data_IF_546985358240
#
_entry.id   IF_546985358240
#
_cell.length_a   1.000
_cell.length_b   1.000
_cell.length_c   1.000
_cell.angle_alpha   90.00
_cell.angle_beta   90.00
_cell.angle_gamma   90.00
#
_symmetry.space_group_name_H-M   'P 1'
#
loop_
_entity.id
_entity.type
_entity.pdbx_description
1 polymer ?
#
# COMPACT_ATOMS: atom_id res chain seq x y z
N UNK A 1 14.93 41.00 -38.01
CA UNK A 1 14.64 40.61 -36.98
C UNK A 1 13.37 40.62 -35.88
N UNK A 2 11.93 40.49 -36.28
CA UNK A 2 11.11 41.16 -34.97
C UNK A 2 10.67 40.05 -34.36
N UNK A 3 11.23 39.71 -33.08
CA UNK A 3 10.71 38.54 -32.62
C UNK A 3 9.25 38.93 -32.45
N UNK A 4 8.27 38.15 -32.73
CA UNK A 4 7.07 37.87 -32.46
C UNK A 4 6.68 37.37 -31.08
N UNK A 5 7.08 38.08 -30.19
CA UNK A 5 6.58 37.02 -28.99
C UNK A 5 5.08 36.92 -28.76
N UNK A 6 4.73 36.15 -28.95
CA UNK A 6 3.55 35.64 -28.93
C UNK A 6 3.15 35.62 -27.28
N UNK A 7 2.48 36.65 -26.85
CA UNK A 7 2.09 36.86 -25.71
C UNK A 7 1.05 35.84 -25.46
N UNK A 8 1.14 34.58 -23.86
CA UNK A 8 0.33 33.53 -23.90
C UNK A 8 -0.29 34.53 -23.43
N UNK A 9 -1.78 34.76 -23.18
CA UNK A 9 -2.98 34.82 -22.91
C UNK A 9 -2.86 34.33 -21.38
N UNK A 10 -2.75 35.15 -20.39
CA UNK A 10 -2.60 34.90 -18.82
C UNK A 10 -4.26 34.98 -18.44
N UNK A 11 -5.09 34.07 -18.61
CA UNK A 11 -6.04 33.90 -18.36
C UNK A 11 -6.07 34.04 -16.34
N UNK A 12 -7.01 35.06 -16.02
CA UNK A 12 -7.55 35.20 -14.84
C UNK A 12 -7.64 34.09 -13.79
N UNK A 13 -7.37 34.25 -12.75
CA UNK A 13 -7.86 32.74 -11.65
C UNK A 13 -9.25 32.15 -11.36
N UNK A 14 -9.80 33.67 -11.68
CA UNK A 14 -11.27 33.68 -11.84
C UNK A 14 -11.77 33.01 -13.26
N UNK A 15 -10.96 33.34 -13.98
CA UNK A 15 -11.49 32.45 -15.20
C UNK A 15 -11.29 31.38 -15.58
N UNK A 16 -10.46 31.22 -14.96
CA UNK A 16 -9.97 29.34 -14.15
C UNK A 16 -10.73 29.01 -13.29
N UNK A 17 -10.90 29.05 -12.90
CA UNK A 17 -11.96 28.24 -11.71
C UNK A 17 -13.36 28.86 -11.94
N UNK A 18 -13.58 29.42 -12.98
CA UNK A 18 -14.96 29.39 -13.76
C UNK A 18 -15.51 28.46 -14.49
N UNK A 19 -14.07 27.94 -15.38
CA UNK A 19 -14.10 26.92 -16.12
C UNK A 19 -13.93 25.47 -15.91
N UNK A 20 -13.65 25.38 -14.51
CA UNK A 20 -13.65 24.26 -13.84
C UNK A 20 -14.80 23.60 -13.30
N UNK A 21 -15.53 22.40 -13.96
CA UNK A 21 -16.54 21.84 -13.40
C UNK A 21 -16.14 21.02 -12.08
N UNK A 22 -16.32 21.71 -11.04
CA UNK A 22 -16.25 21.17 -9.69
C UNK A 22 -16.46 19.36 -9.65
N UNK A 23 -18.09 18.82 -10.18
CA UNK A 23 -18.08 17.80 -9.88
C UNK A 23 -17.35 16.84 -10.96
N UNK A 24 -16.33 17.00 -12.20
CA UNK A 24 -15.82 15.83 -12.85
C UNK A 24 -13.94 15.31 -12.13
N UNK A 25 -13.85 16.13 -11.30
CA UNK A 25 -12.69 16.09 -10.31
C UNK A 25 -13.18 14.60 -9.25
N UNK A 26 -12.14 13.65 -8.90
CA UNK A 26 -12.08 13.21 -8.12
C UNK A 26 -12.56 13.71 -6.59
N UNK A 27 -13.69 13.14 -5.89
CA UNK A 27 -13.71 13.83 -3.97
C UNK A 27 -13.68 12.28 -3.65
N UNK A 28 -13.92 12.56 -2.28
CA UNK A 28 -14.21 11.74 -1.39
C UNK A 28 -15.67 10.77 -1.30
N UNK A 29 -15.84 11.01 -2.33
CA UNK A 29 -17.18 10.16 -2.61
C UNK A 29 -17.40 9.39 -3.78
N UNK A 30 -17.28 8.42 -3.94
CA UNK A 30 -17.25 7.55 -5.08
C UNK A 30 -18.09 7.61 -5.95
N UNK A 31 -17.70 8.08 -7.10
CA UNK A 31 -18.94 8.20 -8.54
C UNK A 31 -19.50 7.16 -8.54
N UNK A 32 -20.56 6.79 -9.49
CA UNK A 32 -21.46 6.13 -9.68
C UNK A 32 -21.38 6.49 -11.33
N UNK A 33 -21.37 5.59 -12.29
CA UNK A 33 -22.22 5.30 -13.54
C UNK A 33 -23.71 5.33 -13.44
N UNK A 34 -24.37 6.41 -14.18
CA UNK A 34 -25.58 5.90 -13.75
C UNK A 34 -26.20 5.03 -15.21
N UNK A 35 -25.50 5.29 -16.23
CA UNK A 35 -26.27 4.64 -17.11
C UNK A 35 -25.92 3.06 -17.74
N UNK A 36 -24.55 2.67 -16.99
CA UNK A 36 -24.10 1.41 -17.01
C UNK A 36 -24.66 0.61 -16.83
N UNK A 37 -24.95 -0.62 -17.39
CA UNK A 37 -25.47 -2.06 -17.16
C UNK A 37 -24.99 -2.71 -16.07
N UNK A 38 -26.10 -3.42 -14.84
CA UNK A 38 -25.17 -4.31 -13.86
C UNK A 38 -24.46 -5.38 -14.79
N UNK A 39 -22.66 -5.53 -14.05
CA UNK A 39 -22.38 -6.41 -15.18
C UNK A 39 -22.78 -8.13 -13.99
N UNK A 40 -22.68 -8.78 -14.33
CA UNK A 40 -23.50 -10.43 -14.34
C UNK A 40 -22.00 -11.17 -14.92
N UNK A 41 -22.28 -11.76 -13.61
CA UNK A 41 -20.67 -12.86 -13.86
C UNK A 41 -21.47 -14.35 -13.40
N UNK A 42 -20.99 -14.88 -14.50
CA UNK A 42 -21.62 -16.19 -15.64
C UNK A 42 -20.19 -16.61 -14.67
N UNK A 43 -20.72 -18.27 -14.19
CA UNK A 43 -19.16 -19.58 -13.09
C UNK A 43 -19.09 -20.20 -14.28
N UNK A 44 -17.94 -20.42 -14.63
CA UNK A 44 -17.55 -22.14 -15.19
C UNK A 44 -18.28 -22.84 -14.77
N UNK A 45 -19.28 -23.93 -16.04
CA UNK A 45 -19.85 -25.29 -15.55
C UNK A 45 -19.13 -26.10 -14.53
N UNK A 46 -19.49 -27.04 -13.26
CA UNK A 46 -19.02 -27.49 -12.66
C UNK A 46 -18.20 -26.58 -11.63
N UNK A 47 -17.83 -25.24 -11.93
CA UNK A 47 -17.66 -24.83 -11.05
C UNK A 47 -17.42 -24.80 -9.26
N UNK A 48 -17.15 -25.16 -8.43
CA UNK A 48 -17.26 -25.03 -6.94
C UNK A 48 -16.95 -23.65 -6.08
N UNK A 49 -17.48 -23.85 -5.15
CA UNK A 49 -17.62 -22.16 -4.60
C UNK A 49 -16.33 -22.68 -3.52
N UNK A 50 -15.17 -21.13 -3.53
CA UNK A 50 -13.79 -21.35 -2.53
C UNK A 50 -14.18 -20.73 -1.49
N UNK A 51 -13.63 -21.76 -0.51
CA UNK A 51 -14.11 -21.16 1.07
C UNK A 51 -12.61 -21.09 1.89
N UNK A 52 -12.04 -20.01 1.63
CA UNK A 52 -10.63 -19.57 2.16
C UNK A 52 -10.76 -19.51 3.28
N UNK A 53 -10.17 -19.57 4.54
CA UNK A 53 -10.51 -18.87 5.68
C UNK A 53 -9.28 -18.31 5.70
N UNK A 54 -9.66 -16.62 6.47
CA UNK A 54 -9.01 -15.15 6.71
C UNK A 54 -7.80 -15.96 8.17
N UNK A 55 -6.52 -15.70 7.23
CA UNK A 55 -5.47 -15.87 8.36
C UNK A 55 -5.90 -14.88 9.29
N UNK A 56 -5.38 -15.39 11.00
CA UNK A 56 -5.41 -14.35 11.90
C UNK A 56 -4.91 -12.67 11.28
N UNK A 57 -5.73 -11.53 11.26
CA UNK A 57 -4.81 -10.21 11.29
C UNK A 57 -4.69 -9.88 12.82
N UNK A 58 -3.01 -9.04 12.73
CA UNK A 58 -2.54 -8.36 13.63
C UNK A 58 -3.68 -7.54 13.85
N UNK A 59 -3.47 -7.07 15.16
CA UNK A 59 -4.69 -5.62 15.50
C UNK A 59 -4.53 -4.61 15.00
N UNK A 60 -3.40 -4.31 14.33
CA UNK A 60 -2.73 -2.62 13.93
C UNK A 60 -3.01 -2.57 12.78
N UNK A 61 -3.05 -4.06 11.74
CA UNK A 61 -3.75 -3.65 10.53
C UNK A 61 -5.58 -3.93 10.67
N UNK A 62 -5.85 -4.28 11.54
CA UNK A 62 -7.53 -4.40 11.64
C UNK A 62 -7.77 -3.22 12.03
N UNK A 63 -7.01 -2.41 13.02
CA UNK A 63 -7.67 -1.01 13.05
C UNK A 63 -7.09 -0.12 11.86
N UNK A 64 -5.94 -0.41 11.56
CA UNK A 64 -5.44 0.31 9.71
C UNK A 64 -6.83 0.04 9.01
N UNK A 65 -7.12 -0.96 8.51
CA UNK A 65 -8.53 -1.35 7.86
C UNK A 65 -9.98 -0.79 8.18
N UNK A 66 -10.25 -0.84 9.12
CA UNK A 66 -11.15 -0.51 9.70
C UNK A 66 -12.21 1.08 9.12
N UNK A 67 -11.33 2.02 9.07
CA UNK A 67 -11.98 3.33 9.25
C UNK A 67 -12.11 3.01 7.18
N UNK A 68 -11.33 2.62 6.27
CA UNK A 68 -11.36 2.24 4.72
C UNK A 68 -12.54 1.30 4.18
N UNK A 69 -12.87 0.35 5.82
CA UNK A 69 -14.12 -0.76 5.38
C UNK A 69 -15.47 0.12 5.52
N UNK A 70 -14.96 1.08 6.84
CA UNK A 70 -16.50 1.41 6.54
C UNK A 70 -16.55 2.71 5.75
N UNK A 71 -15.81 2.88 5.22
CA UNK A 71 -15.94 4.30 4.11
C UNK A 71 -16.56 3.57 3.01
N UNK A 72 -16.70 1.88 2.75
CA UNK A 72 -17.32 1.67 1.81
C UNK A 72 -18.17 1.01 1.90
N UNK A 73 -18.67 0.45 3.10
CA UNK A 73 -20.05 0.56 3.84
C UNK A 73 -20.85 1.67 3.79
N UNK A 74 -20.40 2.32 4.23
CA UNK A 74 -21.08 3.70 4.24
C UNK A 74 -21.74 4.90 2.55
N UNK A 75 -20.53 4.07 1.63
CA UNK A 75 -21.08 4.22 0.02
C UNK A 75 -21.83 3.30 -0.79
N UNK A 76 -22.44 2.10 0.96
CA UNK A 76 -22.77 1.20 0.04
C UNK A 76 -22.14 -0.18 -1.18
N UNK A 77 -20.49 0.25 -1.57
CA UNK A 77 -19.81 -0.56 -2.18
C UNK A 77 -19.69 -1.98 -1.72
N UNK A 78 -19.68 -2.04 -0.19
CA UNK A 78 -19.38 -3.39 0.69
C UNK A 78 -20.97 -3.36 0.96
N UNK A 79 -21.26 -4.68 1.24
CA UNK A 79 -22.52 -5.09 2.22
C UNK A 79 -22.06 -6.10 2.47
N UNK A 80 -22.76 -6.38 3.96
CA UNK A 80 -22.75 -7.78 4.26
C UNK A 80 -23.59 -8.79 3.28
N UNK A 81 -22.60 -10.45 3.53
CA UNK A 81 -23.25 -11.34 3.04
C UNK A 81 -23.25 -12.12 3.88
N UNK A 82 -24.07 -13.42 3.29
CA UNK A 82 -23.64 -14.67 3.85
C UNK A 82 -23.70 -15.69 2.60
N UNK A 83 -22.32 -16.21 1.97
CA UNK A 83 -22.04 -16.67 0.99
C UNK A 83 -20.86 -18.14 1.23
N UNK A 84 -20.78 -18.88 0.09
CA UNK A 84 -19.89 -20.05 0.35
C UNK A 84 -18.36 -19.30 -0.08
N UNK A 85 -18.58 -18.57 -0.80
CA UNK A 85 -17.57 -17.86 -1.28
C UNK A 85 -16.85 -17.27 -0.48
N UNK A 86 -15.71 -17.24 0.07
CA UNK A 86 -14.59 -16.46 0.90
C UNK A 86 -12.97 -16.52 0.57
N UNK A 87 -12.63 -15.66 0.33
CA UNK A 87 -11.01 -15.37 -0.52
C UNK A 87 -10.47 -14.45 1.04
N UNK A 88 -9.01 -14.93 0.59
CA UNK A 88 -8.44 -14.44 1.99
C UNK A 88 -7.64 -12.50 1.46
N UNK A 89 -7.94 -11.73 2.39
CA UNK A 89 -7.07 -10.27 2.27
C UNK A 89 -5.88 -10.72 2.52
N UNK A 90 -5.21 -9.37 1.75
CA UNK A 90 -3.62 -9.77 2.42
C UNK A 90 -2.43 -10.32 1.75
N UNK A 91 -3.06 -11.74 0.64
CA UNK A 91 -2.03 -12.60 0.27
C UNK A 91 -0.65 -12.35 -0.65
N UNK A 92 -0.70 -11.03 -0.90
CA UNK A 92 0.66 -10.66 -2.27
C UNK A 92 1.47 -9.93 -1.44
N UNK A 93 0.91 -9.10 -0.12
CA UNK A 93 2.51 -8.77 0.59
C UNK A 93 2.87 -9.67 1.86
N UNK A 94 2.35 -10.36 2.30
CA UNK A 94 2.86 -11.08 3.31
C UNK A 94 3.66 -12.45 2.94
N UNK A 95 3.96 -13.05 1.81
CA UNK A 95 4.52 -14.21 1.41
C UNK A 95 6.30 -13.42 0.63
N UNK A 96 6.29 -11.86 1.28
CA UNK A 96 7.87 -11.91 0.25
C UNK A 96 9.12 -11.50 1.39
N UNK A 97 9.09 -11.94 3.05
CA UNK A 97 10.04 -12.09 3.50
C UNK A 97 9.82 -13.07 5.06
N UNK A 98 10.84 -14.27 4.78
CA UNK A 98 11.37 -14.84 5.62
C UNK A 98 11.74 -14.29 7.38
N UNK A 99 12.94 -12.94 7.23
CA UNK A 99 13.18 -12.44 7.83
C UNK A 99 12.34 -12.02 8.80
N UNK A 100 10.99 -11.43 8.67
CA UNK A 100 10.14 -10.99 9.93
C UNK A 100 9.69 -12.00 10.79
N UNK A 101 9.95 -13.41 10.61
CA UNK A 101 9.50 -14.43 11.36
C UNK A 101 10.64 -14.68 12.50
N UNK A 102 11.84 -14.68 12.26
CA UNK A 102 12.60 -14.40 13.56
C UNK A 102 12.64 -13.28 14.58
N UNK A 103 12.27 -12.14 14.08
CA UNK A 103 12.34 -10.77 14.62
C UNK A 103 11.17 -10.63 15.62
N UNK A 104 9.87 -11.41 15.67
CA UNK A 104 8.72 -11.48 16.31
C UNK A 104 9.23 -12.74 17.85
N UNK A 105 10.60 -13.05 17.57
CA UNK A 105 10.88 -13.80 18.99
C UNK A 105 12.04 -13.68 19.63
N UNK A 106 12.18 -12.49 19.99
CA UNK A 106 13.42 -11.54 20.62
C UNK A 106 12.62 -11.25 22.27
N UNK A 107 13.14 -12.26 22.90
CA UNK A 107 12.69 -11.58 24.31
C UNK A 107 13.91 -10.25 24.82
N UNK A 108 13.38 -9.80 26.19
CA UNK A 108 13.81 -8.46 26.30
C UNK A 108 15.37 -8.48 26.53
N UNK A 109 15.61 -10.21 27.53
CA UNK A 109 16.82 -10.30 27.58
C UNK A 109 17.94 -10.37 26.88
N UNK A 110 17.55 -10.89 25.67
CA UNK A 110 18.13 -11.51 23.74
C UNK A 110 18.34 -9.85 23.41
N UNK A 111 17.47 -9.02 23.31
CA UNK A 111 17.75 -7.54 23.10
C UNK A 111 18.71 -6.78 23.78
N UNK A 112 18.16 -6.86 25.00
CA UNK A 112 19.09 -6.24 25.73
C UNK A 112 20.87 -6.69 25.82
N UNK A 113 20.82 -8.17 26.02
CA UNK A 113 22.51 -8.49 25.50
C UNK A 113 23.28 -8.01 24.27
N UNK A 114 21.79 -7.53 22.90
CA UNK A 114 22.04 -7.70 22.17
C UNK A 114 22.67 -5.97 21.49
N UNK A 115 21.58 -4.79 22.31
CA UNK A 115 21.64 -3.36 22.01
C UNK A 115 23.64 -3.19 22.59
N UNK A 116 24.11 -3.81 24.15
CA UNK A 116 24.73 -3.33 25.15
C UNK A 116 26.48 -3.98 24.01
N UNK A 117 26.19 -5.19 23.20
CA UNK A 117 27.45 -5.44 22.07
C UNK A 117 26.86 -4.17 21.13
N UNK A 118 26.42 -3.74 20.75
CA UNK A 118 25.94 -2.93 19.96
C UNK A 118 26.41 -1.11 19.79
N UNK A 119 26.32 -0.88 21.50
CA UNK A 119 26.54 0.39 21.88
C UNK A 119 28.03 1.22 21.11
N UNK A 120 29.07 0.26 20.81
CA UNK A 120 30.70 0.74 20.24
C UNK A 120 30.10 0.72 18.90
N UNK A 121 29.29 0.41 18.39
CA UNK A 121 28.69 -0.17 17.17
C UNK A 121 28.16 1.83 16.02
N UNK A 122 28.70 1.94 14.71
CA UNK A 122 28.03 2.86 14.26
C UNK A 122 26.49 2.65 13.60
N UNK A 123 25.39 3.40 13.27
CA UNK A 123 24.09 2.79 13.36
C UNK A 123 23.92 2.11 12.19
N UNK A 124 24.68 2.20 11.21
CA UNK A 124 24.55 1.24 9.81
C UNK A 124 25.13 -0.57 10.45
N UNK A 125 26.00 -0.14 10.86
CA UNK A 125 26.27 -1.19 11.72
C UNK A 125 25.83 -2.51 12.31
N UNK A 126 25.27 -1.59 13.13
CA UNK A 126 24.01 -2.11 14.21
C UNK A 126 22.65 -2.41 13.09
N UNK A 127 22.38 -1.61 12.52
CA UNK A 127 21.26 -2.30 11.73
C UNK A 127 21.86 -3.59 10.29
N UNK A 128 22.90 -3.41 10.69
CA UNK A 128 23.92 -4.91 9.64
C UNK A 128 23.65 -5.98 10.68
N UNK A 129 24.37 -6.32 12.04
CA UNK A 129 24.40 -6.77 12.86
C UNK A 129 22.87 -7.09 13.20
N UNK A 130 21.86 -6.84 12.98
CA UNK A 130 20.02 -6.70 13.55
C UNK A 130 19.81 -7.55 11.92
N UNK A 131 20.64 -7.74 11.29
CA UNK A 131 19.66 -8.54 10.07
C UNK A 131 18.83 -7.23 9.32
N UNK A 132 18.52 -6.05 10.06
CA UNK A 132 17.44 -5.19 9.48
C UNK A 132 17.50 -4.33 8.45
N UNK A 133 18.61 -5.04 7.11
CA UNK A 133 18.81 -4.55 6.24
C UNK A 133 18.24 -5.24 5.22
N UNK A 134 17.04 -4.28 4.97
CA UNK A 134 16.03 -4.95 3.98
C UNK A 134 16.58 -5.33 2.27
N UNK A 135 16.83 -5.88 1.95
CA UNK A 135 17.15 -7.02 0.29
C UNK A 135 17.29 -5.53 -0.49
N UNK A 136 16.23 -4.81 -0.79
CA UNK A 136 16.21 -3.95 -1.55
C UNK A 136 17.04 -2.51 -1.16
N UNK A 137 17.72 -2.15 -0.02
CA UNK A 137 18.70 -1.52 0.18
C UNK A 137 19.78 -2.21 0.13
N UNK A 138 20.60 -3.54 0.44
CA UNK A 138 21.44 -4.43 -0.25
C UNK A 138 21.73 -3.95 -1.96
N UNK A 139 20.17 -4.30 -2.63
CA UNK A 139 20.83 -3.98 -4.09
C UNK A 139 21.18 -2.93 -4.29
N UNK A 140 20.26 -1.48 -3.63
CA UNK A 140 20.68 -0.03 -4.27
C UNK A 140 22.05 0.32 -3.35
N UNK A 141 22.43 -0.36 -2.49
CA UNK A 141 23.90 0.30 -2.11
C UNK A 141 25.02 -0.80 -2.75
N UNK A 142 24.76 -2.06 -3.41
CA UNK A 142 25.39 -2.32 -4.73
C UNK A 142 24.92 -1.82 -6.16
N UNK A 143 24.44 -1.20 -5.95
CA UNK A 143 23.66 -0.54 -7.76
C UNK A 143 24.73 0.71 -7.22
N UNK A 144 24.80 1.42 -6.35
CA UNK A 144 25.20 2.93 -5.79
C UNK A 144 26.80 2.93 -5.54
N UNK A 145 27.14 1.89 -5.04
CA UNK A 145 28.31 1.99 -4.36
C UNK A 145 29.53 1.30 -6.00
N UNK A 146 28.88 0.17 -6.68
CA UNK A 146 29.70 -0.77 -7.37
C UNK A 146 30.52 0.39 -8.23
N UNK A 147 29.89 1.55 -8.83
CA UNK A 147 30.84 2.77 -9.84
C UNK A 147 32.27 3.44 -8.73
N UNK A 148 32.65 3.31 -7.23
CA UNK A 148 33.35 4.06 -6.64
C UNK A 148 34.23 3.21 -5.83
N UNK A 149 34.47 2.09 -6.09
CA UNK A 149 35.14 1.33 -5.18
C UNK A 149 36.01 0.13 -6.17
N UNK A 150 36.62 0.55 -7.32
CA UNK A 150 37.62 -0.07 -7.84
C UNK A 150 38.49 1.42 -8.34
#
# INVERSE_FOLDING_TARGET
MKNGEKEVPVNSLSEIEDAVTPFVWATEQPGKAKSAKLVKIELKPGAEPVRRKQYPMKLEARVGLEPIINNFLKYGLLRECQLEYNFRLGKEWIESSPEEKDLGVLTDEKLNKMVRGLEHLSHEERLRELGLFSLEKRRLWETLLWPFNT
#
